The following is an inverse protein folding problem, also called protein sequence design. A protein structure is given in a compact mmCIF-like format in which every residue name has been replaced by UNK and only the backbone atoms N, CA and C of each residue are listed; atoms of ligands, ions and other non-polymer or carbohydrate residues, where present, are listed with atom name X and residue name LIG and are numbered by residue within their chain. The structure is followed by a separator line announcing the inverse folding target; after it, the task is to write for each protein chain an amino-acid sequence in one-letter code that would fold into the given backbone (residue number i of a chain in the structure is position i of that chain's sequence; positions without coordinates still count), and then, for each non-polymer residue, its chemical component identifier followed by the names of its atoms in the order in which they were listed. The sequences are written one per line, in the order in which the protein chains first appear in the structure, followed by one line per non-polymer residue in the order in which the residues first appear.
data_IF_545772201608
#
_entry.id   IF_545772201608
#
_cell.length_a   1.000
_cell.length_b   1.000
_cell.length_c   1.000
_cell.angle_alpha   90.00
_cell.angle_beta   90.00
_cell.angle_gamma   90.00
#
_symmetry.space_group_name_H-M   'P 1'
#
loop_
_entity.id
_entity.type
_entity.pdbx_description
1 polymer ?
#
# COMPACT_ATOMS: atom_id res chain seq x y z
N UNK A 1 30.05 -23.83 -7.20
CA UNK A 1 30.36 -23.48 -5.72
C UNK A 1 30.29 -22.07 -5.67
N UNK A 2 29.87 -21.79 -4.51
CA UNK A 2 29.32 -20.21 -4.61
C UNK A 2 30.98 -19.37 -4.36
N UNK A 3 31.24 -18.60 -4.76
CA UNK A 3 32.19 -17.90 -5.21
C UNK A 3 32.16 -17.30 -3.78
N UNK A 4 32.91 -17.64 -2.79
CA UNK A 4 32.94 -16.55 -1.75
C UNK A 4 33.95 -15.41 -1.66
N UNK A 5 34.29 -14.82 -2.37
CA UNK A 5 34.85 -13.60 -2.25
C UNK A 5 35.20 -13.37 -0.34
N UNK A 6 36.53 -13.31 -0.37
CA UNK A 6 36.55 -13.04 1.28
C UNK A 6 36.14 -12.18 1.97
N UNK A 7 35.70 -11.73 3.03
CA UNK A 7 35.28 -10.63 3.54
C UNK A 7 36.12 -9.41 3.66
N UNK A 8 35.46 -8.32 3.34
CA UNK A 8 36.53 -7.05 3.63
C UNK A 8 37.74 -6.99 4.72
N UNK A 9 39.02 -7.30 4.87
CA UNK A 9 39.86 -6.99 5.84
C UNK A 9 39.54 -6.05 6.86
N UNK A 10 38.74 -5.09 7.22
CA UNK A 10 38.51 -4.22 8.23
C UNK A 10 37.00 -4.95 8.69
N UNK A 11 36.45 -5.99 8.34
CA UNK A 11 35.51 -6.61 8.77
C UNK A 11 35.80 -8.00 9.40
N UNK A 12 36.90 -8.42 8.75
CA UNK A 12 37.76 -9.67 9.48
C UNK A 12 38.46 -9.28 10.38
N UNK A 13 39.18 -8.14 10.31
CA UNK A 13 39.66 -7.48 11.49
C UNK A 13 39.00 -7.36 13.16
N UNK A 14 37.83 -7.12 12.90
CA UNK A 14 37.38 -6.24 13.82
C UNK A 14 35.93 -7.44 14.03
N UNK A 15 36.29 -8.96 13.42
CA UNK A 15 34.86 -9.98 14.02
C UNK A 15 35.42 -10.97 14.04
N UNK A 16 36.91 -11.30 13.52
CA UNK A 16 37.39 -12.36 12.75
C UNK A 16 36.19 -13.32 11.47
N UNK A 17 37.07 -13.81 10.77
CA UNK A 17 37.02 -13.76 9.33
C UNK A 17 35.62 -14.62 9.23
N UNK A 18 35.09 -16.00 9.82
CA UNK A 18 34.08 -16.57 10.11
C UNK A 18 32.64 -15.57 10.42
N UNK A 19 32.52 -14.81 11.70
CA UNK A 19 31.81 -14.09 12.20
C UNK A 19 31.73 -12.50 11.10
N UNK A 20 32.71 -12.31 10.62
CA UNK A 20 32.63 -11.28 9.07
C UNK A 20 31.88 -11.67 7.80
N UNK A 21 32.18 -13.38 7.68
CA UNK A 21 31.18 -14.29 6.78
C UNK A 21 29.72 -14.14 7.01
N UNK A 22 29.37 -14.53 8.01
CA UNK A 22 28.26 -14.59 8.77
C UNK A 22 27.24 -13.37 8.85
N UNK A 23 28.02 -12.54 8.87
CA UNK A 23 27.44 -11.25 8.60
C UNK A 23 26.88 -10.49 7.63
N UNK A 24 27.51 -11.09 6.68
CA UNK A 24 27.61 -10.47 4.97
C UNK A 24 26.42 -11.76 4.54
N UNK A 25 26.69 -12.40 4.85
CA UNK A 25 25.25 -13.74 4.45
C UNK A 25 24.00 -13.36 4.74
N UNK A 26 24.13 -12.90 5.96
CA UNK A 26 23.15 -12.20 6.38
C UNK A 26 22.33 -11.14 6.22
N UNK A 27 23.45 -10.43 5.99
CA UNK A 27 22.85 -8.87 5.20
C UNK A 27 22.08 -9.07 3.79
N UNK A 28 23.12 -10.58 3.05
CA UNK A 28 22.79 -11.13 1.90
C UNK A 28 21.13 -11.63 2.11
N UNK A 29 20.85 -11.99 2.95
CA UNK A 29 19.75 -12.76 2.58
C UNK A 29 18.23 -12.17 2.80
N UNK A 30 18.64 -10.60 2.94
CA UNK A 30 17.36 -9.81 2.71
C UNK A 30 16.83 -9.97 1.38
N UNK A 31 15.36 -9.76 1.76
CA UNK A 31 14.64 -10.15 0.08
C UNK A 31 15.02 -8.90 -0.64
N UNK A 32 15.20 -7.57 0.03
CA UNK A 32 15.02 -6.32 -1.04
C UNK A 32 16.31 -5.23 -0.09
N UNK A 33 16.55 -4.50 -0.98
CA UNK A 33 17.40 -3.16 -0.31
C UNK A 33 16.83 -2.64 0.79
N UNK A 34 15.50 -1.87 0.74
CA UNK A 34 15.02 -1.55 1.79
C UNK A 34 14.94 -2.53 2.91
N UNK A 35 14.65 -3.78 3.56
CA UNK A 35 14.82 -4.28 4.00
C UNK A 35 16.17 -4.53 4.65
N UNK A 36 17.33 -4.58 4.00
CA UNK A 36 18.84 -4.94 4.13
C UNK A 36 19.25 -3.15 5.08
N UNK A 37 18.64 -2.08 4.53
CA UNK A 37 18.52 -0.84 5.11
C UNK A 37 17.97 -0.62 6.68
N UNK A 38 16.59 -1.88 6.39
CA UNK A 38 16.05 -1.40 7.75
C UNK A 38 16.44 -2.80 8.63
N UNK A 39 17.16 -3.64 8.21
CA UNK A 39 17.91 -4.71 8.88
C UNK A 39 19.00 -4.08 9.66
N UNK A 40 19.90 -3.91 8.58
CA UNK A 40 20.85 -3.12 9.60
C UNK A 40 20.98 -2.24 10.28
N UNK A 41 19.86 -0.85 10.32
CA UNK A 41 19.44 0.36 11.05
C UNK A 41 18.75 -0.41 12.17
N UNK A 42 18.82 -1.77 12.72
CA UNK A 42 17.85 -1.91 13.84
C UNK A 42 18.77 -3.33 14.29
N UNK A 43 20.17 -3.38 14.04
CA UNK A 43 21.05 -4.08 14.55
C UNK A 43 21.45 -3.23 15.82
N UNK A 44 21.66 -4.33 17.05
CA UNK A 44 22.57 -3.20 18.15
C UNK A 44 23.29 -2.27 18.19
N UNK A 45 23.95 -1.80 18.67
CA UNK A 45 25.29 -0.52 18.63
C UNK A 45 26.05 -1.35 18.53
N UNK A 46 27.12 -1.00 17.79
CA UNK A 46 28.30 -1.71 18.09
C UNK A 46 29.31 -0.85 17.18
N UNK A 47 29.93 -0.17 18.55
CA UNK A 47 31.07 0.45 17.69
C UNK A 47 32.09 0.35 17.18
N UNK A 48 32.58 -1.16 17.50
CA UNK A 48 33.68 -1.93 16.72
C UNK A 48 33.35 -1.90 15.05
N UNK A 49 31.65 -2.44 14.79
CA UNK A 49 31.46 -2.91 13.92
C UNK A 49 31.36 -1.60 12.70
N UNK A 50 30.47 -0.75 13.63
CA UNK A 50 30.17 0.51 12.62
C UNK A 50 31.28 0.94 11.82
N UNK A 51 32.37 1.06 13.15
CA UNK A 51 33.72 1.51 12.59
C UNK A 51 34.41 0.77 11.85
N UNK A 52 34.41 -0.29 11.60
CA UNK A 52 34.67 -1.31 10.47
C UNK A 52 34.28 -1.35 8.99
N UNK A 53 32.10 -1.34 8.98
CA UNK A 53 31.83 -0.81 8.02
C UNK A 53 32.55 0.72 7.58
N UNK A 54 32.47 1.29 7.99
CA UNK A 54 33.19 3.05 7.63
C UNK A 54 34.25 2.75 7.08
N UNK A 55 35.19 1.50 7.79
CA UNK A 55 36.51 1.46 6.56
C UNK A 55 36.54 0.89 5.57
N UNK A 56 35.59 0.08 5.25
CA UNK A 56 35.08 -0.67 3.99
C UNK A 56 34.99 0.70 2.92
N UNK A 57 34.47 1.85 3.05
CA UNK A 57 34.39 2.63 2.54
C UNK A 57 35.21 4.27 2.51
N UNK A 58 36.13 4.01 3.04
CA UNK A 58 37.39 5.10 3.26
C UNK A 58 38.51 4.50 2.74
N UNK A 59 39.16 2.61 3.30
CA UNK A 59 40.48 2.58 3.01
C UNK A 59 40.41 1.28 2.14
N UNK A 60 39.37 0.36 1.86
CA UNK A 60 38.90 -0.54 0.56
C UNK A 60 38.24 -0.43 -0.49
N UNK A 61 37.70 0.74 -0.53
CA UNK A 61 36.33 1.31 -1.57
C UNK A 61 37.39 1.28 -3.17
N UNK A 62 37.31 -0.03 -3.78
CA UNK A 62 37.39 0.11 -5.12
C UNK A 62 36.21 0.13 -5.85
N UNK A 63 36.28 0.41 -6.59
CA UNK A 63 34.87 0.56 -7.45
C UNK A 63 34.53 -0.51 -8.04
N UNK A 64 34.91 -1.58 -7.99
CA UNK A 64 35.27 -3.23 -8.45
C UNK A 64 35.10 -4.40 -7.65
N UNK A 65 34.93 -4.24 -6.20
CA UNK A 65 33.92 -5.49 -5.89
C UNK A 65 32.76 -5.93 -6.17
N UNK A 66 32.45 -6.75 -6.64
CA UNK A 66 31.39 -7.12 -7.11
C UNK A 66 30.67 -8.20 -5.58
N UNK A 67 30.11 -6.79 -5.06
CA UNK A 67 29.31 -6.69 -3.52
C UNK A 67 27.48 -7.18 -4.25
N UNK A 68 26.98 -7.80 -3.58
CA UNK A 68 25.34 -8.29 -3.32
C UNK A 68 25.29 -6.44 -3.06
N UNK A 69 24.18 -5.93 -3.88
CA UNK A 69 23.88 -4.64 -3.71
C UNK A 69 23.06 -4.40 -2.30
N UNK A 70 22.53 -5.44 -1.68
CA UNK A 70 22.02 -5.80 -0.58
C UNK A 70 22.84 -5.11 0.23
N UNK A 71 24.06 -6.11 0.47
CA UNK A 71 25.29 -6.12 1.09
C UNK A 71 25.77 -4.81 1.32
N UNK A 72 26.04 -4.17 0.10
CA UNK A 72 26.26 -2.55 0.01
C UNK A 72 25.76 -1.78 1.06
N UNK A 73 24.25 -1.96 0.50
CA UNK A 73 23.27 -0.55 1.31
C UNK A 73 23.43 -1.02 2.64
N UNK A 74 23.59 -2.48 3.19
CA UNK A 74 24.00 -2.84 4.69
C UNK A 74 24.67 -2.17 5.27
N UNK A 75 25.64 -2.30 4.62
CA UNK A 75 27.00 -2.05 5.31
C UNK A 75 27.14 -0.41 5.26
N UNK A 76 27.00 0.39 4.17
CA UNK A 76 27.07 1.77 4.16
C UNK A 76 25.65 2.33 5.01
N UNK A 77 24.92 1.63 5.44
CA UNK A 77 23.93 2.14 6.72
C UNK A 77 24.68 2.07 8.04
N UNK A 78 25.21 0.68 8.40
CA UNK A 78 26.40 1.15 9.29
C UNK A 78 27.37 1.61 9.75
N UNK A 79 28.15 2.02 8.24
CA UNK A 79 28.85 3.25 8.63
C UNK A 79 28.46 4.73 8.56
N UNK A 80 27.34 4.59 7.93
CA UNK A 80 27.04 5.63 8.46
C UNK A 80 26.28 6.03 9.54
N UNK A 81 26.24 5.79 10.29
CA UNK A 81 26.18 5.42 12.13
C UNK A 81 27.22 5.87 12.73
N UNK A 82 28.58 5.44 12.42
CA UNK A 82 29.79 5.94 13.19
C UNK A 82 30.12 7.30 12.02
N UNK A 83 30.01 7.56 11.03
CA UNK A 83 30.15 8.87 10.43
C UNK A 83 28.98 8.97 9.47
N UNK A 84 28.24 9.72 9.12
CA UNK A 84 27.06 10.38 8.09
C UNK A 84 27.90 10.80 7.26
N UNK A 85 29.10 11.64 6.71
CA UNK A 85 29.85 11.94 5.74
C UNK A 85 29.92 10.91 4.76
N UNK A 86 30.19 9.64 4.90
CA UNK A 86 30.38 8.63 4.39
C UNK A 86 29.43 8.88 3.21
N UNK A 87 27.97 9.07 3.37
CA UNK A 87 26.98 8.65 2.13
C UNK A 87 27.97 10.12 1.18
N UNK A 88 28.51 11.30 1.84
CA UNK A 88 28.95 12.33 0.55
C UNK A 88 29.72 11.97 -0.09
N UNK A 89 30.47 11.08 -0.28
CA UNK A 89 31.27 10.03 -0.74
C UNK A 89 31.09 8.81 -2.06
N UNK A 90 29.44 8.77 -1.78
CA UNK A 90 28.68 7.58 -2.79
C UNK A 90 28.91 8.59 -3.76
N UNK A 91 29.14 7.78 -5.37
CA UNK A 91 28.83 8.37 -6.50
C UNK A 91 27.94 9.09 -7.05
N UNK A 92 27.70 10.31 -7.84
CA UNK A 92 26.93 11.12 -7.41
C UNK A 92 25.66 10.94 -8.14
N UNK A 93 25.85 10.06 -9.46
CA UNK A 93 25.19 9.57 -10.74
C UNK A 93 23.99 8.29 -9.38
N UNK A 94 24.93 7.66 -8.49
CA UNK A 94 24.28 6.59 -7.52
C UNK A 94 23.32 7.47 -6.54
N UNK A 95 23.66 8.73 -6.22
CA UNK A 95 22.76 9.37 -5.30
C UNK A 95 21.94 10.09 -6.45
N UNK A 96 22.26 9.92 -7.45
CA UNK A 96 20.36 10.77 -8.27
C UNK A 96 19.70 9.45 -8.34
N UNK A 97 19.87 8.65 -8.61
CA UNK A 97 19.11 7.51 -8.50
C UNK A 97 18.66 6.73 -7.96
N UNK A 98 19.04 6.64 -6.32
CA UNK A 98 18.59 6.19 -5.31
C UNK A 98 18.55 6.96 -3.88
N UNK A 99 18.09 8.70 -4.43
CA UNK A 99 17.96 9.40 -3.29
C UNK A 99 17.14 9.26 -2.05
N UNK A 100 16.39 8.28 -2.38
CA UNK A 100 15.22 7.73 -1.67
C UNK A 100 16.08 7.16 -0.60
N UNK A 101 17.04 5.87 -0.95
CA UNK A 101 17.58 4.94 -0.43
C UNK A 101 18.61 5.77 1.08
N UNK A 102 19.48 6.68 0.17
CA UNK A 102 19.86 7.76 0.88
C UNK A 102 19.29 8.54 2.05
N UNK A 103 18.39 9.28 2.23
CA UNK A 103 17.22 9.73 2.39
C UNK A 103 16.95 8.55 3.58
N UNK A 104 16.93 7.45 3.69
CA UNK A 104 16.27 6.33 4.29
C UNK A 104 17.66 6.28 5.42
N UNK A 105 18.46 6.27 5.13
CA UNK A 105 20.15 5.86 6.09
C UNK A 105 20.47 7.29 6.27
N UNK A 106 19.74 8.56 6.28
CA UNK A 106 20.25 9.47 6.79
C UNK A 106 19.11 9.80 7.98
N UNK A 107 17.86 9.18 7.83
CA UNK A 107 16.98 8.88 9.05
C UNK A 107 17.27 8.02 10.04
N UNK A 108 17.47 6.84 9.41
CA UNK A 108 18.24 5.90 10.74
C UNK A 108 19.23 6.14 11.30
N UNK A 109 20.26 6.72 10.88
CA UNK A 109 21.53 7.61 11.46
C UNK A 109 21.23 8.93 12.42
N UNK A 110 19.84 9.29 12.07
CA UNK A 110 20.04 10.70 13.32
C UNK A 110 18.80 9.72 14.54
N UNK A 111 18.46 8.69 13.68
CA UNK A 111 17.18 8.18 14.93
C UNK A 111 18.87 7.60 15.85
N UNK A 112 19.35 6.95 15.50
CA UNK A 112 20.56 5.86 16.35
C UNK A 112 21.49 7.08 16.62
N UNK A 113 21.87 7.92 16.83
CA UNK A 113 22.80 9.14 17.21
C UNK A 113 21.29 9.98 18.84
N UNK A 114 20.44 10.16 18.55
CA UNK A 114 19.61 10.25 19.05
C UNK A 114 19.31 8.85 20.21
N UNK A 115 18.95 7.95 20.38
CA UNK A 115 19.23 6.72 21.14
C UNK A 115 20.22 6.88 21.70
N UNK A 116 21.36 6.73 21.35
CA UNK A 116 23.04 6.92 22.34
C UNK A 116 22.86 7.98 23.12
N UNK A 117 22.63 9.15 22.58
CA UNK A 117 22.59 10.44 23.79
C UNK A 117 21.13 10.19 24.61
N UNK A 118 20.73 9.65 24.43
CA UNK A 118 19.54 8.90 25.63
C UNK A 118 19.95 8.21 26.37
N UNK A 119 20.85 7.21 25.88
CA UNK A 119 21.31 5.99 26.63
C UNK A 119 22.14 7.02 27.46
N UNK A 120 22.86 7.68 26.98
CA UNK A 120 23.88 8.66 28.10
C UNK A 120 23.67 9.31 29.13
N UNK A 121 22.17 9.81 28.30
CA UNK A 121 21.72 10.74 29.50
C UNK A 121 21.09 10.35 30.54
N UNK A 122 20.82 8.92 30.66
CA UNK A 122 20.36 8.50 31.87
C UNK A 122 20.78 8.05 33.24
N UNK A 123 20.64 8.72 34.40
CA UNK A 123 20.67 8.38 36.03
C UNK A 123 20.39 7.04 35.73
N UNK A 124 21.60 6.34 36.36
CA UNK A 124 21.16 5.18 37.35
C UNK A 124 19.35 4.82 37.66
N UNK A 125 19.01 3.69 37.40
CA UNK A 125 17.60 3.44 38.08
C UNK A 125 17.56 3.04 39.36
N UNK A 126 17.10 3.75 40.09
CA UNK A 126 16.43 3.44 41.04
C UNK A 126 15.28 2.25 40.92
N UNK A 127 15.75 1.57 42.59
CA UNK A 127 14.79 0.38 42.60
C UNK A 127 13.20 0.07 41.95
N UNK A 128 12.61 -0.14 41.24
CA UNK A 128 11.65 -0.45 40.78
C UNK A 128 10.25 0.14 41.80
N UNK A 129 9.42 1.52 41.69
CA UNK A 129 8.51 1.54 42.06
C UNK A 129 7.47 0.60 41.71
N UNK A 130 7.33 -0.62 42.68
CA UNK A 130 6.09 -0.80 43.07
C UNK A 130 5.12 0.06 43.64
N UNK A 131 4.86 0.52 42.79
CA UNK A 131 3.40 1.12 43.20
C UNK A 131 2.35 0.38 42.77
N UNK A 132 1.55 -0.06 43.82
CA UNK A 132 0.19 -0.65 43.61
C UNK A 132 -0.70 -0.74 42.18
N UNK A 133 -1.62 -1.59 41.95
CA UNK A 133 -2.53 -2.03 41.80
C UNK A 133 -3.22 -1.42 39.98
N UNK A 134 -2.57 -0.90 39.45
CA UNK A 134 -3.70 -1.15 37.82
C UNK A 134 -2.34 -1.83 36.81
N UNK A 135 -2.89 -2.80 36.16
CA UNK A 135 -1.99 -3.18 35.28
C UNK A 135 -1.77 -2.87 34.01
N UNK A 136 -0.67 -2.70 33.59
CA UNK A 136 -0.19 -1.30 32.92
C UNK A 136 -0.78 -1.90 31.54
N UNK A 137 -1.36 -1.16 30.90
CA UNK A 137 -1.83 -1.74 29.34
C UNK A 137 -0.81 -2.32 28.81
N UNK A 138 -1.52 -2.69 27.34
CA UNK A 138 -0.34 -3.49 26.73
C UNK A 138 -0.20 -1.83 25.62
N UNK A 139 1.33 -2.22 25.62
CA UNK A 139 1.75 -0.72 24.66
C UNK A 139 2.15 -1.08 23.42
N UNK A 140 2.52 -2.26 22.82
CA UNK A 140 2.41 -2.57 21.80
C UNK A 140 1.03 -4.00 21.36
N UNK A 141 0.86 -3.84 20.09
CA UNK A 141 -0.16 -4.36 19.37
C UNK A 141 0.04 -6.35 19.85
N UNK A 142 1.39 -6.65 20.12
CA UNK A 142 2.27 -8.36 20.20
C UNK A 142 1.81 -8.15 21.29
N UNK A 143 1.69 -7.92 22.33
CA UNK A 143 1.31 -7.72 23.87
C UNK A 143 0.47 -8.34 24.36
N UNK A 144 -0.78 -8.13 23.34
CA UNK A 144 -1.94 -7.65 23.76
C UNK A 144 -2.93 -9.03 23.52
N UNK A 145 -2.89 -10.21 22.93
CA UNK A 145 -3.10 -11.37 22.73
C UNK A 145 -2.79 -12.28 24.84
N UNK A 146 -1.35 -12.06 24.70
CA UNK A 146 -0.97 -12.84 26.29
C UNK A 146 -1.80 -11.72 27.22
N UNK A 147 -1.44 -10.24 27.02
CA UNK A 147 -2.54 -9.57 28.15
C UNK A 147 -3.81 -9.83 28.23
N UNK A 148 -4.84 -10.08 27.54
CA UNK A 148 -6.20 -10.27 27.43
C UNK A 148 -6.12 -11.60 27.99
N UNK A 149 -5.30 -12.70 27.96
CA UNK A 149 -5.62 -13.88 28.67
C UNK A 149 -4.67 -13.99 29.77
N UNK A 150 -4.49 -12.79 30.30
CA UNK A 150 -4.05 -13.00 31.65
C UNK A 150 -5.05 -11.71 32.20
N UNK A 151 -6.25 -11.16 31.13
CA UNK A 151 -7.42 -10.49 32.12
C UNK A 151 -8.15 -10.40 31.37
N UNK A 152 -8.90 -11.39 31.87
CA UNK A 152 -10.21 -12.41 30.82
C UNK A 152 -11.54 -10.89 31.14
N UNK A 153 -11.48 -10.78 32.46
CA UNK A 153 -12.69 -9.95 33.04
C UNK A 153 -12.19 -8.60 33.03
N UNK A 154 -11.23 -7.88 32.36
CA UNK A 154 -11.34 -6.57 31.83
C UNK A 154 -12.48 -5.46 31.48
N UNK A 155 -12.50 -4.56 32.20
CA UNK A 155 -13.76 -3.47 31.15
C UNK A 155 -13.41 -2.58 30.05
N UNK A 156 -13.53 -2.93 28.76
CA UNK A 156 -13.04 -2.46 27.81
C UNK A 156 -12.84 -0.55 27.81
N UNK A 157 -13.75 -0.08 28.71
CA UNK A 157 -13.36 1.33 28.86
C UNK A 157 -11.73 1.89 29.56
N UNK A 158 -11.47 0.89 30.28
CA UNK A 158 -9.61 1.45 29.89
C UNK A 158 -9.01 1.46 28.70
N UNK A 159 -9.51 0.59 27.69
CA UNK A 159 -9.16 1.16 26.24
C UNK A 159 -9.54 2.79 25.35
N UNK A 160 -10.36 3.51 26.44
CA UNK A 160 -11.04 4.34 25.97
C UNK A 160 -10.27 5.09 24.84
N UNK A 161 -10.24 5.73 24.06
CA UNK A 161 -9.22 6.82 23.51
C UNK A 161 -9.19 8.50 24.62
N UNK A 162 -7.92 8.85 24.52
CA UNK A 162 -7.88 10.02 25.10
C UNK A 162 -6.75 10.95 24.88
N UNK A 163 -7.02 12.02 25.00
CA UNK A 163 -5.79 13.06 24.52
C UNK A 163 -4.59 12.95 24.83
N UNK A 164 -3.81 13.46 23.66
CA UNK A 164 -2.33 12.38 23.28
C UNK A 164 -2.16 11.16 23.47
N UNK A 165 -3.15 10.21 23.27
CA UNK A 165 -2.69 9.24 22.84
C UNK A 165 -2.07 8.41 21.69
N UNK A 166 -0.42 7.73 21.83
CA UNK A 166 0.32 7.26 21.03
C UNK A 166 -0.33 6.38 19.87
N UNK A 167 -0.10 6.67 18.71
CA UNK A 167 -0.70 5.87 17.76
C UNK A 167 -0.37 4.55 18.04
N UNK A 168 0.83 3.57 18.52
CA UNK A 168 1.12 2.62 19.38
C UNK A 168 -0.24 2.35 20.01
N UNK A 169 -0.37 2.60 21.25
CA UNK A 169 -0.61 2.65 21.92
C UNK A 169 -2.57 2.81 21.55
N UNK A 170 -2.91 3.50 20.85
CA UNK A 170 -4.07 3.15 19.98
C UNK A 170 -4.51 2.11 18.99
N UNK A 171 -3.14 1.87 18.56
CA UNK A 171 -3.84 0.24 17.62
C UNK A 171 -3.88 -0.53 18.56
N UNK A 172 -2.97 -0.90 20.13
CA UNK A 172 -2.80 -2.27 20.92
C UNK A 172 -4.39 -2.37 21.40
N UNK A 173 -5.17 -0.41 21.71
CA UNK A 173 -6.42 -0.13 22.26
C UNK A 173 -7.48 -0.81 21.08
N UNK A 174 -7.40 -0.70 19.96
CA UNK A 174 -8.40 -1.49 18.84
C UNK A 174 -7.96 -2.66 18.39
N UNK A 175 -6.35 -3.50 19.01
CA UNK A 175 -6.20 -4.95 18.80
C UNK A 175 -7.14 -5.53 19.84
N UNK A 176 -6.76 -4.59 21.00
CA UNK A 176 -7.81 -5.51 22.32
C UNK A 176 -9.26 -5.11 22.61
N UNK A 177 -9.89 -4.17 22.13
CA UNK A 177 -11.35 -4.20 22.05
C UNK A 177 -12.13 -4.95 20.79
N UNK A 178 -11.46 -5.48 20.15
CA UNK A 178 -11.57 -6.07 18.74
C UNK A 178 -11.46 -7.85 19.19
N UNK A 179 -10.62 -7.66 20.24
CA UNK A 179 -9.97 -9.12 20.64
C UNK A 179 -11.35 -9.30 21.68
N UNK A 180 -11.96 -8.38 22.24
CA UNK A 180 -12.68 -8.95 23.46
C UNK A 180 -13.68 -9.30 22.79
N UNK A 181 -14.43 -8.17 21.48
CA UNK A 181 -15.47 -8.56 20.59
C UNK A 181 -16.98 -8.45 21.52
N UNK A 182 -17.58 -7.76 23.06
CA UNK A 182 -18.16 -7.74 23.55
C UNK A 182 -18.82 -6.42 23.41
N UNK A 183 -20.50 -6.16 23.24
CA UNK A 183 -21.42 -5.12 23.04
C UNK A 183 -20.15 -3.90 23.87
N UNK A 184 -20.35 -4.07 25.06
CA UNK A 184 -18.97 -2.92 25.24
C UNK A 184 -17.89 -2.25 25.18
N UNK A 185 -17.34 -3.17 24.26
CA UNK A 185 -16.00 -3.15 23.52
C UNK A 185 -16.06 -2.40 22.61
N UNK A 186 -17.28 -3.14 21.55
CA UNK A 186 -18.23 -1.98 20.33
C UNK A 186 -18.13 -0.74 20.52
N UNK A 187 -18.71 -0.48 22.00
CA UNK A 187 -19.53 0.82 22.20
C UNK A 187 -17.90 1.72 22.26
N UNK A 188 -17.08 1.08 23.28
CA UNK A 188 -15.60 2.35 23.32
C UNK A 188 -14.73 2.06 21.62
N UNK A 189 -15.04 1.02 20.88
CA UNK A 189 -14.23 1.01 19.69
C UNK A 189 -15.00 1.69 19.22
N UNK A 190 -16.10 2.13 19.16
CA UNK A 190 -16.77 3.41 18.08
C UNK A 190 -16.46 4.54 18.41
N UNK A 191 -15.89 4.76 19.29
CA UNK A 191 -14.88 6.50 20.04
C UNK A 191 -13.95 6.50 19.42
N UNK A 192 -13.17 5.42 18.64
CA UNK A 192 -12.05 5.59 17.70
C UNK A 192 -12.75 6.38 16.12
N UNK A 193 -13.46 5.90 15.55
CA UNK A 193 -13.82 6.39 14.07
C UNK A 193 -13.83 7.65 13.95
N UNK A 194 -13.36 7.96 12.77
CA UNK A 194 -13.03 9.11 12.39
C UNK A 194 -13.16 9.28 10.85
N UNK A 195 -12.53 10.12 10.01
CA UNK A 195 -12.79 10.44 8.81
C UNK A 195 -12.19 10.19 7.55
N UNK A 196 -10.82 9.91 8.64
CA UNK A 196 -9.07 9.19 7.83
C UNK A 196 -8.59 7.89 8.87
N UNK A 197 -8.15 6.99 8.43
CA UNK A 197 -7.55 6.18 8.99
C UNK A 197 -6.05 6.08 8.59
N UNK A 198 -5.11 5.53 9.02
CA UNK A 198 -3.53 4.68 8.55
C UNK A 198 -3.92 3.55 8.35
N UNK A 199 -3.48 3.49 7.34
CA UNK A 199 -3.08 1.53 7.57
C UNK A 199 -2.93 0.82 8.14
N UNK A 200 -2.12 1.03 9.08
CA UNK A 200 -2.07 0.55 10.41
C UNK A 200 -3.30 0.07 11.62
N UNK A 201 -4.07 1.36 11.82
CA UNK A 201 -5.30 1.59 12.53
C UNK A 201 -6.45 0.57 11.48
N UNK A 202 -6.64 0.78 10.05
CA UNK A 202 -7.44 0.12 9.42
C UNK A 202 -7.00 -1.41 9.72
N UNK A 203 -6.04 -2.00 9.27
CA UNK A 203 -5.33 -3.35 9.47
C UNK A 203 -6.38 -4.15 10.95
N UNK A 204 -6.11 -3.00 11.64
CA UNK A 204 -6.60 -3.23 13.13
C UNK A 204 -8.10 -3.90 12.96
N UNK A 205 -8.68 -2.54 12.24
CA UNK A 205 -10.18 -2.35 11.92
C UNK A 205 -10.75 -3.95 11.65
N UNK A 206 -10.20 -4.41 10.28
CA UNK A 206 -9.92 -5.20 9.35
C UNK A 206 -10.24 -6.22 9.99
N UNK A 207 -10.02 -6.97 11.20
CA UNK A 207 -9.51 -7.73 12.02
C UNK A 207 -10.61 -8.20 12.84
N UNK A 208 -11.05 -6.73 13.14
CA UNK A 208 -11.94 -6.55 14.12
C UNK A 208 -13.67 -7.00 13.83
N UNK A 209 -13.84 -6.04 12.61
CA UNK A 209 -15.19 -6.16 11.77
C UNK A 209 -15.86 -7.36 11.73
N UNK A 210 -14.94 -8.70 11.28
CA UNK A 210 -16.09 -9.70 11.54
C UNK A 210 -16.06 -10.59 12.89
N UNK A 211 -15.44 -9.60 13.83
CA UNK A 211 -16.25 -10.22 15.26
C UNK A 211 -17.07 -9.72 16.01
N UNK A 212 -17.72 -8.52 15.13
CA UNK A 212 -19.52 -8.04 15.59
C UNK A 212 -19.96 -8.17 14.36
N UNK A 213 -21.23 -7.58 14.48
CA UNK A 213 -22.46 -7.33 13.75
C UNK A 213 -21.63 -6.40 12.45
N UNK A 214 -21.27 -7.31 11.48
CA UNK A 214 -20.73 -6.13 10.32
C UNK A 214 -21.63 -5.39 9.88
N UNK A 215 -22.77 -4.64 10.26
CA UNK A 215 -23.62 -3.85 9.64
C UNK A 215 -23.35 -2.80 10.30
N UNK A 216 -23.76 -3.02 11.41
CA UNK A 216 -23.54 -2.10 13.17
C UNK A 216 -21.96 -1.70 12.67
N UNK A 217 -21.24 -2.84 12.52
CA UNK A 217 -19.40 -2.13 12.58
C UNK A 217 -19.29 -1.33 11.49
N UNK A 218 -19.71 -1.58 10.12
CA UNK A 218 -19.29 -0.58 9.16
C UNK A 218 -19.72 0.99 9.39
N UNK A 219 -21.08 0.37 9.95
CA UNK A 219 -22.17 2.02 10.18
C UNK A 219 -21.11 2.85 11.23
N UNK A 220 -21.19 2.26 11.80
CA UNK A 220 -20.19 2.98 13.10
C UNK A 220 -18.55 3.41 12.77
N UNK A 221 -17.80 2.28 12.68
CA UNK A 221 -16.73 2.71 12.08
C UNK A 221 -16.25 3.42 10.67
N UNK A 222 -17.13 3.14 10.01
CA UNK A 222 -16.67 3.84 8.37
C UNK A 222 -17.70 4.78 8.45
N UNK A 223 -18.90 5.50 8.95
CA UNK A 223 -19.65 6.24 8.85
C UNK A 223 -19.12 7.84 8.55
N UNK A 224 -18.29 8.07 10.09
CA UNK A 224 -17.27 9.25 9.44
C UNK A 224 -16.54 9.49 7.89
N UNK A 225 -16.06 8.44 7.22
CA UNK A 225 -15.66 8.08 6.43
C UNK A 225 -16.51 8.80 5.27
N UNK A 226 -17.72 8.43 4.97
CA UNK A 226 -18.51 7.62 4.06
C UNK A 226 -18.70 8.93 2.75
N UNK A 227 -18.31 10.13 2.91
CA UNK A 227 -17.68 11.03 1.60
C UNK A 227 -16.65 10.21 0.70
N UNK A 228 -15.91 9.30 1.37
CA UNK A 228 -14.46 9.20 0.87
C UNK A 228 -13.77 8.02 1.51
N UNK A 229 -14.31 6.84 1.22
CA UNK A 229 -13.77 5.85 2.06
C UNK A 229 -13.30 5.02 1.42
N UNK A 230 -11.56 4.70 2.02
CA UNK A 230 -10.50 3.96 1.75
C UNK A 230 -10.43 2.94 2.59
N UNK A 231 -10.71 1.50 1.89
CA UNK A 231 -10.21 0.46 2.54
C UNK A 231 -8.92 -0.04 2.34
N UNK A 232 -8.62 0.24 1.61
CA UNK A 232 -7.14 -0.79 1.02
C UNK A 232 -7.24 -1.92 1.07
N UNK A 233 -6.47 -2.89 1.84
CA UNK A 233 -6.74 -4.42 1.20
C UNK A 233 -7.37 -4.77 1.98
N UNK A 234 -8.94 -5.15 1.53
CA UNK A 234 -9.79 -6.22 1.97
C UNK A 234 -10.28 -7.12 1.77
N UNK A 235 -10.87 -7.91 2.48
CA UNK A 235 -11.09 -9.39 2.81
C UNK A 235 -12.48 -9.60 2.24
N UNK A 236 -13.56 -8.77 2.27
CA UNK A 236 -15.23 -8.94 2.08
C UNK A 236 -15.75 -7.76 2.70
N UNK A 237 -16.77 -7.33 1.76
CA UNK A 237 -17.73 -6.28 1.84
C UNK A 237 -18.93 -6.21 2.24
N UNK A 238 -18.84 -7.13 3.56
CA UNK A 238 -20.33 -7.31 3.89
C UNK A 238 -20.75 -6.45 5.41
N UNK A 239 -21.87 -5.94 4.91
CA UNK A 239 -22.15 -5.02 6.07
C UNK A 239 -21.70 -3.57 5.41
N UNK A 240 -21.06 -3.59 4.49
CA UNK A 240 -20.98 -1.67 3.66
C UNK A 240 -22.00 -1.37 3.36
N UNK A 241 -23.15 -1.71 3.12
CA UNK A 241 -24.21 -1.08 2.77
C UNK A 241 -24.76 -0.42 3.74
N UNK A 242 -24.44 -0.73 4.85
CA UNK A 242 -25.18 0.15 6.39
C UNK A 242 -23.82 1.78 6.68
N UNK A 243 -23.18 1.66 5.61
CA UNK A 243 -22.42 2.89 5.79
C UNK A 243 -23.60 4.32 4.94
N UNK A 244 -24.83 5.19 6.04
CA UNK A 244 -24.81 6.34 5.31
C UNK A 244 -24.49 7.21 5.08
N UNK A 245 -24.74 7.33 3.97
CA UNK A 245 -24.23 8.61 3.08
C UNK A 245 -22.58 8.13 2.21
N UNK A 246 -22.74 6.68 1.74
CA UNK A 246 -21.35 6.33 1.30
C UNK A 246 -21.50 6.73 -0.42
N UNK A 247 -20.52 8.07 -0.17
CA UNK A 247 -20.76 8.67 -1.94
C UNK A 247 -19.47 8.05 -2.73
N UNK A 248 -18.34 7.74 -2.13
CA UNK A 248 -17.07 7.43 -2.69
C UNK A 248 -16.41 6.18 -2.19
N UNK A 249 -16.04 5.33 -2.83
CA UNK A 249 -15.18 3.80 -1.90
C UNK A 249 -14.47 3.35 -2.75
N UNK A 250 -12.86 3.27 -2.16
CA UNK A 250 -11.72 2.61 -2.95
C UNK A 250 -11.37 1.57 -1.87
N UNK A 251 -11.24 0.54 -2.49
CA UNK A 251 -11.19 -0.81 -2.09
C UNK A 251 -10.22 -1.57 -3.23
N UNK A 252 -9.36 -2.51 -2.26
CA UNK A 252 -8.39 -3.67 -2.97
C UNK A 252 -8.69 -4.83 -2.42
N UNK A 253 -9.17 -5.45 -3.24
CA UNK A 253 -9.51 -6.96 -3.20
C UNK A 253 -8.30 -7.76 -3.28
N UNK A 254 -7.99 -8.29 -2.18
CA UNK A 254 -7.04 -9.57 -2.22
C UNK A 254 -7.05 -11.43 -2.55
N UNK A 255 -8.58 -11.31 -3.03
CA UNK A 255 -8.64 -12.69 -3.01
C UNK A 255 -10.42 -12.12 -4.20
N UNK A 256 -10.96 -13.21 -5.08
CA UNK A 256 -12.08 -13.31 -5.22
C UNK A 256 -13.37 -12.71 -4.37
N UNK A 257 -13.78 -11.34 -4.20
CA UNK A 257 -15.22 -10.69 -3.16
C UNK A 257 -15.99 -10.67 -3.54
N UNK A 258 -16.92 -10.60 -3.01
CA UNK A 258 -18.32 -10.54 -3.52
C UNK A 258 -18.30 -9.19 -3.44
N UNK A 259 -18.74 -8.56 -4.33
CA UNK A 259 -19.50 -7.23 -4.66
C UNK A 259 -20.79 -6.71 -4.19
N UNK A 260 -21.77 -8.02 -3.79
CA UNK A 260 -23.18 -8.14 -3.64
C UNK A 260 -23.75 -6.91 -2.46
N UNK A 261 -22.75 -6.72 -1.45
CA UNK A 261 -22.88 -5.52 -0.15
C UNK A 261 -23.15 -4.62 -1.19
N UNK A 262 -22.21 -4.02 -2.41
CA UNK A 262 -22.24 -2.77 -2.81
C UNK A 262 -23.75 -1.93 -3.29
N UNK A 263 -24.72 -3.61 -3.83
CA UNK A 263 -25.97 -3.05 -4.19
C UNK A 263 -26.93 -1.85 -3.31
N UNK A 264 -26.97 -2.24 -2.17
CA UNK A 264 -27.16 -1.16 -0.96
C UNK A 264 -26.66 0.46 -0.83
N UNK A 265 -25.69 0.54 -1.41
CA UNK A 265 -25.02 1.56 -1.61
C UNK A 265 -25.50 2.61 -2.35
N UNK A 266 -26.92 3.09 -2.74
CA UNK A 266 -27.76 3.77 -3.81
C UNK A 266 -27.34 5.07 -3.78
N UNK A 267 -26.26 5.79 -2.89
CA UNK A 267 -25.78 7.24 -2.77
C UNK A 267 -24.16 6.99 -3.64
N UNK A 268 -23.61 6.07 -3.69
CA UNK A 268 -22.57 5.91 -4.37
C UNK A 268 -22.14 6.47 -5.72
N UNK A 269 -21.49 7.32 -6.02
CA UNK A 269 -20.93 8.56 -6.72
C UNK A 269 -19.61 7.31 -7.59
N UNK A 270 -18.84 7.56 -6.98
CA UNK A 270 -17.22 7.00 -7.10
C UNK A 270 -17.31 5.31 -6.95
N UNK A 271 -16.64 4.75 -7.61
CA UNK A 271 -16.20 3.30 -7.35
C UNK A 271 -14.89 3.33 -7.97
N UNK A 272 -13.82 2.73 -7.03
CA UNK A 272 -12.37 2.38 -7.35
C UNK A 272 -12.64 0.90 -6.73
N UNK A 273 -12.11 -0.16 -7.40
CA UNK A 273 -11.84 -1.32 -7.29
C UNK A 273 -10.43 -2.07 -7.40
N UNK A 274 -9.68 -2.53 -6.94
CA UNK A 274 -8.21 -2.90 -7.33
C UNK A 274 -8.26 -4.63 -6.88
N UNK A 275 -8.83 -5.35 -7.76
CA UNK A 275 -8.56 -7.09 -7.88
C UNK A 275 -7.02 -7.04 -7.84
N UNK A 276 -6.26 -7.87 -6.99
CA UNK A 276 -5.26 -8.44 -7.10
C UNK A 276 -5.16 -10.17 -7.67
N UNK A 277 -4.46 -10.01 -8.05
CA UNK A 277 -3.55 -11.39 -8.72
C UNK A 277 -4.87 -12.27 -9.32
N UNK A 278 -5.01 -13.65 -8.96
CA UNK A 278 -6.42 -14.25 -9.36
C UNK A 278 -8.01 -13.87 -9.06
N UNK A 279 -8.02 -13.44 -8.35
CA UNK A 279 -9.10 -12.50 -7.48
C UNK A 279 -10.08 -12.25 -8.55
N UNK A 280 -9.69 -11.74 -9.52
CA UNK A 280 -10.44 -11.25 -11.08
C UNK A 280 -12.05 -10.06 -10.01
N UNK A 281 -12.52 -9.59 -11.24
CA UNK A 281 -13.98 -9.02 -10.93
C UNK A 281 -15.20 -9.99 -11.58
N UNK A 282 -14.68 -11.32 -11.04
CA UNK A 282 -16.13 -12.25 -12.15
C UNK A 282 -17.84 -11.95 -12.42
N UNK A 283 -17.87 -10.66 -11.28
CA UNK A 283 -19.34 -10.36 -11.71
C UNK A 283 -19.18 -8.92 -11.12
N UNK A 284 -19.75 -7.98 -11.72
CA UNK A 284 -19.94 -6.85 -11.46
C UNK A 284 -21.77 -6.14 -11.34
N UNK A 285 -22.69 -7.31 -11.30
CA UNK A 285 -23.89 -7.56 -11.38
C UNK A 285 -24.41 -6.17 -10.55
N UNK A 286 -23.60 -6.25 -9.30
CA UNK A 286 -24.02 -5.53 -8.16
C UNK A 286 -24.19 -3.70 -8.37
N UNK A 287 -22.53 -3.58 -9.17
CA UNK A 287 -22.64 -2.05 -9.15
C UNK A 287 -23.41 -1.62 -10.37
N UNK A 288 -24.02 -2.78 -11.41
CA UNK A 288 -24.38 -2.57 -12.82
C UNK A 288 -25.97 -1.65 -12.33
N UNK A 289 -26.48 -1.96 -11.22
CA UNK A 289 -27.42 -0.21 -10.94
C UNK A 289 -27.63 0.07 -9.75
N UNK A 290 -26.18 0.52 -9.13
CA UNK A 290 -26.25 1.58 -8.68
C UNK A 290 -26.55 2.89 -9.73
N UNK A 291 -27.59 3.76 -9.07
CA UNK A 291 -28.30 5.10 -9.80
C UNK A 291 -27.45 6.34 -9.84
N UNK A 292 -26.84 6.34 -9.07
CA UNK A 292 -25.93 7.46 -9.17
C UNK A 292 -24.17 7.46 -9.05
N UNK A 293 -23.74 6.26 -9.76
CA UNK A 293 -22.74 5.77 -10.30
C UNK A 293 -21.68 6.26 -11.32
N UNK A 294 -20.98 7.79 -11.28
CA UNK A 294 -20.90 8.51 -12.50
C UNK A 294 -19.36 8.07 -12.75
N UNK A 295 -18.53 7.71 -11.63
CA UNK A 295 -16.45 6.89 -11.72
C UNK A 295 -16.83 5.62 -11.60
N UNK A 296 -16.24 5.11 -12.24
CA UNK A 296 -15.98 3.57 -11.99
C UNK A 296 -14.96 3.15 -12.74
N UNK A 297 -13.59 2.74 -11.53
CA UNK A 297 -12.65 2.01 -12.08
C UNK A 297 -12.85 0.54 -11.76
N UNK A 298 -12.39 -0.11 -12.26
CA UNK A 298 -12.40 -1.61 -12.30
C UNK A 298 -10.33 -1.84 -12.61
N UNK A 299 -10.03 -2.12 -11.76
CA UNK A 299 -8.27 -2.72 -11.91
C UNK A 299 -8.13 -3.67 -11.49
N UNK A 300 -7.22 -4.69 -12.42
CA UNK A 300 -7.38 -6.21 -12.45
C UNK A 300 -7.86 -6.78 -13.60
N UNK A 301 -8.04 -7.95 -13.47
CA UNK A 301 -8.44 -8.81 -14.74
C UNK A 301 -10.21 -8.74 -14.31
N UNK A 302 -11.25 -8.40 -15.57
CA UNK A 302 -12.82 -8.59 -15.78
C UNK A 302 -12.79 -9.65 -16.57
N UNK A 303 -11.76 -11.25 -17.06
CA UNK A 303 -12.03 -12.22 -17.45
C UNK A 303 -13.61 -12.80 -16.72
N UNK A 304 -14.29 -13.17 -17.94
CA UNK A 304 -15.73 -14.18 -17.50
C UNK A 304 -16.66 -12.87 -16.85
N UNK A 305 -16.71 -12.10 -16.85
CA UNK A 305 -17.33 -11.22 -16.18
C UNK A 305 -18.46 -10.80 -17.72
N UNK A 306 -19.74 -10.49 -17.26
CA UNK A 306 -20.69 -10.15 -18.41
C UNK A 306 -20.51 -8.21 -18.13
N UNK A 307 -19.98 -7.79 -18.86
CA UNK A 307 -19.24 -5.82 -19.04
C UNK A 307 -20.78 -5.81 -19.87
N UNK A 308 -21.48 -6.35 -20.09
CA UNK A 308 -22.44 -5.50 -20.71
C UNK A 308 -23.27 -4.99 -20.35
N UNK A 309 -23.70 -5.56 -18.87
CA UNK A 309 -24.31 -5.09 -17.71
C UNK A 309 -23.94 -3.37 -17.42
N UNK A 310 -22.81 -2.79 -17.88
CA UNK A 310 -22.23 -1.21 -18.05
C UNK A 310 -23.21 -0.44 -18.41
N UNK A 311 -23.77 -1.00 -19.67
CA UNK A 311 -24.84 -0.39 -20.61
C UNK A 311 -26.04 0.36 -19.68
N UNK A 312 -26.39 -0.25 -18.40
CA UNK A 312 -27.34 -0.21 -17.90
C UNK A 312 -26.88 1.33 -16.69
N UNK A 313 -25.94 1.36 -16.32
CA UNK A 313 -25.24 2.45 -15.71
C UNK A 313 -25.35 4.09 -16.22
N UNK A 314 -25.08 4.69 -15.19
CA UNK A 314 -24.98 6.62 -15.53
C UNK A 314 -23.31 6.80 -15.47
N UNK A 315 -22.40 5.53 -15.74
CA UNK A 315 -21.25 6.04 -15.72
C UNK A 315 -20.74 7.20 -16.48
N UNK A 316 -20.01 8.05 -15.98
CA UNK A 316 -19.60 8.98 -17.34
C UNK A 316 -18.24 8.76 -17.63
N UNK A 317 -17.14 8.04 -16.13
CA UNK A 317 -15.75 7.84 -16.68
C UNK A 317 -15.88 6.50 -16.26
N UNK A 318 -14.87 6.13 -16.87
CA UNK A 318 -14.96 4.57 -16.88
C UNK A 318 -13.44 4.17 -17.18
N UNK A 319 -12.35 3.16 -16.18
CA UNK A 319 -11.50 2.74 -15.77
C UNK A 319 -11.50 0.83 -15.93
N UNK A 320 -11.33 0.27 -17.01
CA UNK A 320 -11.31 -1.13 -16.91
C UNK A 320 -10.09 -1.91 -18.20
N UNK A 321 -9.57 -3.34 -18.05
CA UNK A 321 -9.33 -3.62 -18.89
C UNK A 321 -10.24 -4.46 -19.20
N UNK A 322 -10.08 -4.73 -20.56
CA UNK A 322 -11.17 -5.72 -21.34
C UNK A 322 -10.33 -7.16 -21.25
N UNK A 323 -9.28 -7.40 -20.96
CA UNK A 323 -8.74 -8.41 -20.96
C UNK A 323 -9.16 -9.65 -21.96
N UNK A 324 -9.23 -9.39 -23.59
CA UNK A 324 -9.78 -9.65 -24.63
C UNK A 324 -11.30 -10.05 -24.86
N UNK A 325 -12.00 -8.90 -24.10
CA UNK A 325 -13.31 -8.89 -24.33
C UNK A 325 -14.10 -8.07 -25.52
N UNK A 326 -15.01 -8.29 -26.15
CA UNK A 326 -15.71 -7.14 -26.72
C UNK A 326 -15.87 -6.06 -26.12
N UNK A 327 -15.22 -5.23 -26.52
CA UNK A 327 -15.73 -3.99 -25.95
C UNK A 327 -17.24 -2.71 -27.00
N UNK A 328 -17.68 -3.80 -27.48
CA UNK A 328 -18.72 -2.98 -28.36
C UNK A 328 -19.78 -2.52 -27.52
N UNK A 329 -20.38 -3.08 -26.45
CA UNK A 329 -21.38 -2.31 -25.41
C UNK A 329 -20.88 -1.10 -25.12
N UNK A 330 -19.54 -0.61 -25.06
CA UNK A 330 -18.87 0.65 -24.62
C UNK A 330 -19.64 1.90 -24.86
N UNK A 331 -20.17 1.47 -26.70
CA UNK A 331 -20.84 2.50 -27.64
C UNK A 331 -22.58 2.46 -27.13
N UNK A 332 -22.72 1.55 -26.24
CA UNK A 332 -23.99 1.76 -25.74
C UNK A 332 -24.65 2.09 -24.40
N UNK A 333 -23.38 2.78 -23.82
CA UNK A 333 -22.98 3.56 -22.22
C UNK A 333 -23.64 4.69 -22.58
N UNK A 334 -25.06 5.12 -22.30
CA UNK A 334 -25.83 6.52 -22.48
C UNK A 334 -25.12 7.77 -22.06
N UNK A 335 -24.21 7.83 -20.99
CA UNK A 335 -23.76 8.94 -20.71
C UNK A 335 -22.04 8.65 -20.89
N UNK A 336 -21.22 7.78 -20.79
CA UNK A 336 -20.16 7.90 -21.19
C UNK A 336 -19.37 9.11 -21.97
N UNK A 337 -18.79 9.72 -21.46
CA UNK A 337 -17.55 10.60 -21.72
C UNK A 337 -16.34 10.91 -21.69
N UNK A 338 -15.77 9.61 -20.62
CA UNK A 338 -14.39 9.47 -20.96
C UNK A 338 -14.34 7.73 -20.61
N UNK A 339 -13.22 7.65 -21.21
CA UNK A 339 -12.91 6.02 -21.26
C UNK A 339 -11.02 5.55 -21.18
N UNK A 340 -10.48 4.94 -20.15
CA UNK A 340 -9.64 4.82 -19.81
C UNK A 340 -9.63 3.13 -20.21
N UNK A 341 -8.74 2.69 -21.22
CA UNK A 341 -8.89 1.22 -22.00
C UNK A 341 -7.28 0.65 -21.80
N UNK A 342 -7.47 -0.82 -21.48
CA UNK A 342 -6.58 -1.73 -21.91
C UNK A 342 -7.13 -3.07 -22.39
N UNK A 343 -6.91 -3.15 -23.53
CA UNK A 343 -7.07 -4.39 -24.45
C UNK A 343 -6.19 -5.46 -23.72
N UNK A 344 -5.82 -5.59 -22.87
CA UNK A 344 -4.25 -7.03 -22.92
C UNK A 344 -3.39 -7.19 -23.87
N UNK A 345 -2.74 -8.28 -23.65
CA UNK A 345 -1.99 -8.83 -24.92
C UNK A 345 -2.29 -8.85 -26.01
N UNK A 346 -3.86 -9.60 -26.32
CA UNK A 346 -4.69 -10.34 -26.89
C UNK A 346 -5.94 -9.80 -27.07
N UNK A 347 -6.20 -8.26 -27.55
CA UNK A 347 -7.19 -7.43 -28.21
C UNK A 347 -8.46 -8.17 -28.69
N UNK A 348 -9.93 -7.99 -28.46
CA UNK A 348 -10.48 -8.61 -29.41
C UNK A 348 -10.64 -7.61 -30.97
N UNK A 349 -10.40 -8.72 -31.85
CA UNK A 349 -10.35 -8.02 -33.22
C UNK A 349 -10.97 -6.10 -33.57
N UNK A 350 -12.27 -6.59 -32.79
CA UNK A 350 -13.32 -5.10 -32.94
C UNK A 350 -12.56 -4.26 -32.58
N UNK A 351 -11.88 -4.24 -31.08
CA UNK A 351 -11.62 -3.17 -30.49
C UNK A 351 -11.07 -1.74 -31.03
N UNK A 352 -10.58 -1.58 -32.14
CA UNK A 352 -9.66 -0.44 -32.96
C UNK A 352 -10.95 -0.16 -33.43
N UNK A 353 -12.00 -0.42 -33.83
CA UNK A 353 -13.15 0.32 -34.55
C UNK A 353 -13.67 0.83 -32.97
N UNK A 354 -14.04 -0.01 -32.34
CA UNK A 354 -15.05 0.22 -30.87
C UNK A 354 -14.42 1.56 -30.63
N UNK A 355 -13.11 1.90 -30.36
CA UNK A 355 -12.76 2.84 -30.06
C UNK A 355 -12.59 4.29 -30.60
N UNK A 356 -12.62 4.34 -32.03
CA UNK A 356 -12.86 4.93 -32.96
C UNK A 356 -13.71 5.27 -33.20
N UNK A 357 -14.83 4.26 -33.16
CA UNK A 357 -16.38 5.16 -33.15
C UNK A 357 -16.55 5.78 -31.81
N UNK A 358 -15.64 5.40 -30.80
CA UNK A 358 -15.95 6.39 -29.09
C UNK A 358 -15.86 7.53 -29.12
N UNK A 359 -14.56 7.93 -30.08
CA UNK A 359 -13.71 9.27 -29.74
C UNK A 359 -14.45 9.90 -30.99
N UNK A 360 -15.18 9.13 -32.27
CA UNK A 360 -15.83 10.26 -33.08
C UNK A 360 -17.59 10.56 -32.34
N UNK A 361 -17.97 10.01 -31.52
CA UNK A 361 -18.81 10.15 -30.31
C UNK A 361 -18.91 10.96 -29.51
N UNK A 362 -17.50 11.41 -29.48
CA UNK A 362 -17.31 12.61 -28.50
C UNK A 362 -16.95 12.06 -27.25
N UNK A 363 -16.53 10.56 -26.77
CA UNK A 363 -15.80 9.95 -25.76
C UNK A 363 -14.55 10.47 -25.94
N UNK A 364 -13.74 10.59 -25.07
CA UNK A 364 -12.26 10.28 -24.83
C UNK A 364 -12.04 9.00 -24.57
N UNK A 365 -11.06 8.46 -25.38
CA UNK A 365 -10.51 7.48 -24.74
C UNK A 365 -8.97 7.59 -24.65
N UNK A 366 -8.78 7.29 -23.30
CA UNK A 366 -7.39 6.66 -23.19
C UNK A 366 -6.68 5.46 -23.15
N UNK A 367 -5.60 5.35 -23.58
CA UNK A 367 -5.35 3.90 -24.49
C UNK A 367 -3.61 4.00 -23.26
N UNK A 368 -3.34 2.91 -23.24
CA UNK A 368 -1.86 1.93 -22.56
C UNK A 368 -0.72 2.02 -24.12
N UNK A 369 0.07 3.33 -24.18
CA UNK A 369 0.76 3.47 -25.20
C UNK A 369 1.85 2.25 -25.62
N UNK A 370 1.84 1.29 -24.66
CA UNK A 370 2.78 0.28 -24.98
C UNK A 370 2.17 -1.20 -25.19
N UNK A 371 0.67 -1.05 -25.34
CA UNK A 371 -0.16 -2.22 -25.92
C UNK A 371 0.36 -2.36 -27.39
N UNK A 372 0.50 -3.83 -27.90
CA UNK A 372 1.12 -4.15 -28.97
C UNK A 372 0.30 -3.25 -30.18
N UNK A 373 -1.65 -3.22 -30.15
CA UNK A 373 -2.26 -3.01 -31.06
C UNK A 373 -2.27 -1.69 -31.06
N UNK A 374 -1.90 -0.95 -30.43
CA UNK A 374 -2.25 1.00 -30.16
C UNK A 374 -1.18 1.63 -31.32
N UNK A 375 0.40 1.31 -31.71
CA UNK A 375 0.58 2.14 -32.68
C UNK A 375 -0.11 1.80 -34.21
N UNK A 376 -0.35 0.76 -34.30
CA UNK A 376 -1.63 0.37 -35.60
C UNK A 376 -2.54 1.21 -35.71
N UNK A 377 -3.27 1.45 -34.33
CA UNK A 377 -4.29 2.23 -34.27
C UNK A 377 -4.07 3.69 -34.42
N UNK A 378 -2.88 4.02 -34.25
CA UNK A 378 -2.56 5.73 -34.03
C UNK A 378 -1.84 5.58 -35.67
N UNK A 379 -1.60 4.80 -36.27
CA UNK A 379 -1.18 5.16 -37.39
C UNK A 379 -2.44 5.17 -38.88
N UNK A 380 -3.35 4.36 -38.31
CA UNK A 380 -4.65 4.15 -39.14
C UNK A 380 -5.83 5.12 -38.35
N UNK A 381 -5.67 5.97 -37.53
CA UNK A 381 -6.23 6.74 -36.64
C UNK A 381 -7.40 7.54 -38.12
N UNK A 382 -8.39 7.77 -38.61
CA UNK A 382 -8.68 8.70 -39.40
C UNK A 382 -8.90 10.21 -38.70
N UNK A 383 -8.74 10.71 -40.18
CA UNK A 383 -8.10 12.69 -39.93
C UNK A 383 -9.40 13.11 -39.19
N UNK A 384 -10.81 12.73 -38.91
CA UNK A 384 -11.62 13.39 -37.90
C UNK A 384 -11.68 13.13 -36.40
N UNK A 385 -10.04 12.55 -35.95
CA UNK A 385 -9.94 12.03 -34.74
C UNK A 385 -8.78 12.18 -34.21
N UNK A 386 -8.42 13.41 -33.65
CA UNK A 386 -7.39 13.85 -33.02
C UNK A 386 -6.35 12.87 -31.99
N UNK A 387 -5.20 12.61 -32.31
CA UNK A 387 -4.62 11.43 -31.34
C UNK A 387 -3.23 12.50 -30.84
N UNK A 388 -3.48 12.62 -29.07
CA UNK A 388 -2.60 13.11 -28.80
C UNK A 388 -1.50 12.17 -27.77
N UNK A 389 -0.27 12.08 -28.03
CA UNK A 389 0.46 10.89 -26.99
C UNK A 389 1.25 12.22 -26.02
N UNK A 390 1.24 11.38 -24.61
CA UNK A 390 1.73 11.69 -23.32
C UNK A 390 2.16 10.92 -22.07
N UNK A 391 3.40 11.07 -22.11
CA UNK A 391 3.43 9.88 -20.60
C UNK A 391 3.45 8.90 -20.78
N UNK A 392 3.70 8.02 -22.03
CA UNK A 392 2.90 6.64 -21.80
C UNK A 392 1.52 6.23 -22.48
N UNK A 393 0.66 7.12 -22.04
CA UNK A 393 -0.57 7.15 -22.98
C UNK A 393 -0.66 7.66 -24.11
N UNK A 394 -1.75 7.13 -25.18
CA UNK A 394 -2.48 7.71 -26.33
C UNK A 394 -3.75 8.04 -25.67
N UNK A 395 -4.34 9.54 -26.22
CA UNK A 395 -5.59 10.11 -25.98
C UNK A 395 -5.83 10.17 -27.34
N UNK A 396 -7.47 9.63 -27.53
CA UNK A 396 -7.85 9.43 -28.81
C UNK A 396 -9.48 10.75 -28.44
N UNK A 397 -9.49 11.64 -28.91
CA UNK A 397 -10.59 12.68 -29.11
C UNK A 397 -11.08 13.17 -30.24
N UNK A 398 -12.97 13.39 -30.34
CA UNK A 398 -13.53 13.93 -31.77
C UNK A 398 -12.45 15.32 -32.13
N UNK A 399 -11.96 15.17 -33.59
CA UNK A 399 -11.54 16.70 -33.88
C UNK A 399 -12.78 18.11 -33.81
N UNK A 400 -12.44 18.49 -32.63
CA UNK A 400 -13.64 19.32 -33.10
C UNK A 400 -13.80 20.20 -34.27
N UNK A 401 -15.10 20.08 -34.48
CA UNK A 401 -15.69 20.71 -35.96
C UNK A 401 -15.02 22.72 -35.96
N UNK A 402 -14.10 22.89 -36.49
CA UNK A 402 -13.93 24.69 -36.16
C UNK A 402 -15.77 24.52 -37.37
N UNK A 403 -16.60 25.04 -36.10
CA UNK A 403 -18.23 25.35 -36.55
C UNK A 403 -17.89 26.75 -35.67
#
# INVERSE_FOLDING_TARGET
MPDTSPPPQALAEALGTAAAEQLLAKLGSYSNVPNAISGAAKTPSDPALEQAALRCFVEEYSATVETDIRVFWALLTLAARSDISVLDRVPADTISNQAQKIASIRRATAKHTKLLAAADAAPVPGPADAAAGASQLPAKVSEVAKWIAAHPDVDPKVFAPHPGQRAAARRSALRALGSIASSEAFDVLGQYATAEYSDADLAELHRAWGRFDRRAFAATMFGPAARGLRLDVCADLEGIGAVDGLLALDVILAKPADLSPLAECRGLERLRVLALDDAGLASIDAIADLPRLVHLELIGSTRGADLTLLTRTPVEQLYLALDGADGSFLREIPSLAGVKLSGGDEPHAGLAETVIGLARNGVTVVLYRHERWVPELVANAPGDVIVDEANGFVRLRPAQNAG
#
